data_IF_269995556105
#
_entry.id   IF_269995556105
#
_cell.length_a   1.000
_cell.length_b   1.000
_cell.length_c   1.000
_cell.angle_alpha   90.00
_cell.angle_beta   90.00
_cell.angle_gamma   90.00
#
_symmetry.space_group_name_H-M   'P 1'
#
loop_
_entity.id
_entity.type
_entity.pdbx_description
1 polymer ?
#
# COMPACT_ATOMS: atom_id res chain seq x y z
N UNK A 1 0.45 -44.08 54.78
CA UNK A 1 1.69 -44.03 54.05
C UNK A 1 0.94 -43.77 53.00
N UNK A 2 0.21 -43.34 51.95
CA UNK A 2 0.44 -41.53 51.80
C UNK A 2 1.84 -41.93 50.86
N UNK A 3 2.00 -41.77 49.60
CA UNK A 3 2.32 -40.53 48.71
C UNK A 3 2.18 -40.44 47.80
N UNK A 4 1.93 -39.27 47.53
CA UNK A 4 0.56 -38.50 46.24
C UNK A 4 1.48 -38.59 44.74
N UNK A 5 0.67 -38.30 43.98
CA UNK A 5 0.66 -37.33 42.75
C UNK A 5 1.50 -38.41 41.61
N UNK A 6 1.17 -37.60 40.34
CA UNK A 6 1.17 -36.94 40.01
C UNK A 6 -0.16 -36.47 38.07
N UNK A 7 -1.37 -36.16 38.08
CA UNK A 7 -1.64 -36.45 36.65
C UNK A 7 -0.87 -35.42 35.84
N UNK A 8 -1.12 -35.85 34.58
CA UNK A 8 0.02 -35.32 33.64
C UNK A 8 -1.27 -34.34 32.67
N UNK A 9 -0.63 -32.95 32.81
CA UNK A 9 -1.48 -32.23 32.11
C UNK A 9 -1.42 -32.74 31.03
N UNK A 10 -2.73 -31.77 30.45
CA UNK A 10 -3.09 -31.85 28.80
C UNK A 10 -2.36 -30.31 28.46
N UNK A 11 -1.20 -30.84 27.47
CA UNK A 11 -0.76 -29.22 26.85
C UNK A 11 -1.68 -29.23 25.85
N UNK A 12 -2.73 -28.06 25.82
CA UNK A 12 -3.31 -27.21 24.72
C UNK A 12 -2.46 -26.61 24.11
N UNK A 13 -1.94 -26.50 23.31
CA UNK A 13 -0.78 -25.79 21.86
C UNK A 13 -1.93 -24.92 21.49
N UNK A 14 -2.36 -23.93 22.43
CA UNK A 14 -2.70 -22.46 21.27
C UNK A 14 -1.92 -21.78 20.85
N UNK A 15 -1.92 -22.45 18.85
CA UNK A 15 -1.72 -21.74 17.93
C UNK A 15 -2.29 -19.86 18.15
N UNK A 16 -1.64 -18.92 19.03
CA UNK A 16 -2.09 -17.74 18.71
C UNK A 16 -2.55 -17.60 17.21
N UNK A 17 -3.04 -17.57 16.77
CA UNK A 17 -3.43 -16.34 15.20
C UNK A 17 -2.93 -15.24 15.53
N UNK A 18 -1.78 -14.53 15.15
CA UNK A 18 -1.71 -12.97 15.02
C UNK A 18 -2.74 -12.64 13.73
N UNK A 19 -3.71 -11.93 14.46
CA UNK A 19 -4.77 -11.60 13.78
C UNK A 19 -3.89 -9.91 14.08
N UNK A 20 -3.48 -9.77 12.83
CA UNK A 20 -3.07 -8.48 12.63
C UNK A 20 -3.71 -7.76 12.36
N UNK A 21 -4.28 -6.96 13.73
CA UNK A 21 -5.17 -5.67 13.69
C UNK A 21 -5.06 -4.79 12.56
N UNK A 22 -5.75 -5.29 11.18
CA UNK A 22 -5.47 -3.84 10.15
C UNK A 22 -6.47 -2.54 10.79
N UNK A 23 -5.88 -1.64 10.99
CA UNK A 23 -6.96 -0.65 11.10
C UNK A 23 -8.17 -0.30 10.19
N UNK A 24 -9.13 -0.12 10.53
CA UNK A 24 -10.49 -0.03 9.69
C UNK A 24 -10.14 0.68 8.32
N UNK A 25 -9.72 0.43 7.54
CA UNK A 25 -10.19 0.92 6.09
C UNK A 25 -10.19 2.03 5.86
N UNK A 26 -9.22 2.62 6.03
CA UNK A 26 -9.00 4.52 5.05
C UNK A 26 -8.64 3.86 3.86
N UNK A 27 -9.08 3.79 2.78
CA UNK A 27 -9.29 3.75 1.36
C UNK A 27 -8.77 5.07 0.49
N UNK A 28 -8.12 4.54 -0.27
CA UNK A 28 -6.95 5.15 -0.89
C UNK A 28 -8.37 6.03 -2.09
N UNK A 29 -8.22 7.17 -1.94
CA UNK A 29 -9.39 7.48 -2.92
C UNK A 29 -9.07 9.06 -3.83
N UNK A 30 -9.44 8.77 -5.20
CA UNK A 30 -9.19 10.41 -5.58
C UNK A 30 -10.56 10.55 -6.94
N UNK A 31 -11.17 12.27 -6.26
CA UNK A 31 -12.36 12.37 -7.06
C UNK A 31 -12.13 12.67 -8.30
N UNK A 32 -12.26 12.47 -9.54
CA UNK A 32 -12.32 12.81 -10.60
C UNK A 32 -13.22 11.98 -11.88
N UNK A 33 -13.89 12.94 -12.89
CA UNK A 33 -14.52 12.77 -13.72
C UNK A 33 -13.64 11.38 -15.14
N UNK A 34 -12.44 11.29 -14.81
CA UNK A 34 -11.93 11.08 -15.70
C UNK A 34 -12.11 8.87 -15.74
N UNK A 35 -12.26 8.64 -16.87
CA UNK A 35 -13.38 7.09 -16.41
C UNK A 35 -11.92 6.33 -16.54
N UNK A 36 -10.75 6.87 -17.16
CA UNK A 36 -9.67 5.64 -16.76
C UNK A 36 -9.36 5.85 -15.77
N UNK A 37 -9.14 6.40 -14.91
CA UNK A 37 -8.76 6.89 -13.44
C UNK A 37 -9.95 5.56 -12.56
N UNK A 38 -11.01 6.17 -12.74
CA UNK A 38 -12.40 5.34 -12.35
C UNK A 38 -12.49 3.63 -12.48
N UNK A 39 -12.37 3.64 -13.63
CA UNK A 39 -11.98 1.86 -13.66
C UNK A 39 -10.84 1.14 -13.28
N UNK A 40 -9.65 2.17 -13.81
CA UNK A 40 -8.18 1.61 -12.58
C UNK A 40 -8.18 1.02 -11.36
N UNK A 41 -8.59 2.41 -10.66
CA UNK A 41 -8.39 2.42 -9.69
C UNK A 41 -8.51 1.73 -8.33
N UNK A 42 -9.54 0.72 -8.33
CA UNK A 42 -9.56 -0.86 -7.37
C UNK A 42 -8.61 -1.83 -7.98
N UNK A 43 -8.68 -1.48 -9.18
CA UNK A 43 -6.82 -2.48 -9.69
C UNK A 43 -6.13 -2.17 -9.20
N UNK A 44 -5.62 -0.69 -9.11
CA UNK A 44 -4.01 -0.26 -8.74
C UNK A 44 -4.16 -0.26 -7.32
N UNK A 45 -5.23 -0.16 -7.00
CA UNK A 45 -5.10 -0.30 -5.03
C UNK A 45 -4.51 -1.66 -4.52
N UNK A 46 -5.22 -2.96 -5.50
CA UNK A 46 -5.06 -3.97 -5.16
C UNK A 46 -3.61 -4.21 -5.73
N UNK A 47 -2.87 -3.76 -6.62
CA UNK A 47 -1.44 -3.83 -7.47
C UNK A 47 -0.17 -3.54 -6.43
N UNK A 48 -1.27 -1.97 -5.82
CA UNK A 48 -0.03 -1.31 -4.89
C UNK A 48 -0.96 -0.83 -3.26
N UNK A 49 -0.61 -2.06 -2.46
CA UNK A 49 -1.34 -2.06 -1.54
C UNK A 49 -1.15 -1.21 -0.38
N UNK A 50 -0.10 -0.33 -0.68
CA UNK A 50 0.18 0.74 0.49
C UNK A 50 -0.51 1.76 0.00
N UNK A 51 -1.30 1.73 -0.88
CA UNK A 51 -1.91 3.15 -1.16
C UNK A 51 -3.07 3.16 -0.31
N UNK A 52 -3.64 1.83 0.11
CA UNK A 52 -4.98 1.75 1.52
C UNK A 52 -4.04 1.97 2.22
N UNK A 53 -3.19 1.37 2.57
CA UNK A 53 -2.40 1.32 3.95
C UNK A 53 -2.05 2.30 4.74
N UNK A 54 -1.48 3.64 4.29
CA UNK A 54 -1.18 4.93 4.00
C UNK A 54 -1.97 5.51 3.89
N UNK A 55 -3.56 5.40 3.09
CA UNK A 55 -3.96 6.29 2.45
C UNK A 55 -4.40 7.80 3.36
N UNK A 56 -4.41 7.65 4.44
CA UNK A 56 -4.74 8.86 5.29
C UNK A 56 -3.42 9.90 5.26
N UNK A 57 -2.84 9.79 5.24
CA UNK A 57 -0.70 10.03 5.51
C UNK A 57 -0.55 10.92 3.83
N UNK A 58 -1.47 10.72 2.90
CA UNK A 58 -1.31 11.66 1.76
C UNK A 58 -2.56 13.02 1.43
N UNK A 59 -1.80 14.00 0.92
CA UNK A 59 -2.39 15.22 0.59
C UNK A 59 -2.13 15.50 -0.62
N UNK A 60 -3.27 16.36 -1.24
CA UNK A 60 -3.12 16.96 -2.15
C UNK A 60 -3.76 15.68 -3.30
N UNK A 61 -4.32 15.10 -3.35
CA UNK A 61 -4.13 13.89 -4.30
C UNK A 61 -5.25 14.42 -5.39
N UNK A 62 -4.81 14.26 -6.46
CA UNK A 62 -5.25 14.75 -8.00
C UNK A 62 -4.72 13.84 -8.99
N UNK A 63 -5.63 13.65 -10.10
CA UNK A 63 -5.47 13.75 -11.81
C UNK A 63 -4.63 14.62 -12.34
N UNK A 64 -3.80 14.00 -13.07
CA UNK A 64 -3.24 14.72 -13.89
C UNK A 64 -2.89 14.51 -15.52
N UNK A 65 -3.13 15.05 -16.51
CA UNK A 65 -3.13 14.31 -17.57
C UNK A 65 -1.72 15.13 -18.72
N UNK A 66 -0.83 14.71 -17.91
CA UNK A 66 0.52 15.62 -18.93
C UNK A 66 1.26 14.47 -19.27
N UNK A 67 1.34 14.48 -20.57
CA UNK A 67 1.53 13.34 -21.22
C UNK A 67 0.97 11.12 -21.10
N UNK A 68 0.94 11.18 -19.51
CA UNK A 68 0.31 10.22 -19.69
C UNK A 68 -1.18 10.61 -18.74
N UNK A 69 -2.16 9.82 -18.58
CA UNK A 69 -3.03 9.78 -17.26
C UNK A 69 -2.28 9.18 -15.78
N UNK A 70 -2.30 10.44 -14.81
CA UNK A 70 -1.01 10.30 -13.30
C UNK A 70 -2.42 10.57 -12.80
N UNK A 71 -2.03 9.76 -11.10
CA UNK A 71 -2.74 9.53 -9.93
C UNK A 71 -0.93 10.18 -9.49
N UNK A 72 -2.07 11.68 -8.66
CA UNK A 72 -0.39 12.48 -7.81
C UNK A 72 -0.84 12.49 -6.48
N UNK A 73 -0.02 12.69 -5.58
CA UNK A 73 -0.33 12.66 -4.14
C UNK A 73 0.95 13.13 -3.41
N UNK A 74 0.60 13.82 -2.22
CA UNK A 74 2.02 14.36 -1.84
C UNK A 74 2.53 13.97 -0.53
N UNK A 75 3.58 13.09 -0.07
CA UNK A 75 3.63 12.71 1.56
C UNK A 75 4.22 13.62 2.07
N UNK A 76 3.65 14.44 3.15
CA UNK A 76 3.95 15.43 3.80
C UNK A 76 5.07 15.26 4.57
N UNK A 77 6.28 15.89 5.42
CA UNK A 77 6.87 14.96 6.03
C UNK A 77 6.35 15.13 7.79
N UNK A 78 5.27 15.15 7.94
CA UNK A 78 4.68 14.72 9.20
C UNK A 78 4.12 13.41 8.66
N UNK A 79 4.34 12.76 8.27
CA UNK A 79 3.20 11.37 6.93
C UNK A 79 4.18 10.51 8.14
N UNK A 80 3.16 9.60 8.78
CA UNK A 80 3.82 8.02 9.85
C UNK A 80 3.60 7.05 8.47
N UNK A 81 4.93 6.76 7.76
CA UNK A 81 5.10 5.79 7.27
C UNK A 81 6.54 5.19 7.68
N UNK A 82 6.80 3.86 7.35
CA UNK A 82 8.21 3.67 7.77
C UNK A 82 9.38 4.19 7.48
N UNK A 83 10.04 4.38 8.09
CA UNK A 83 11.43 5.40 8.00
C UNK A 83 12.55 4.68 6.73
N UNK A 84 12.05 3.40 6.14
CA UNK A 84 12.90 2.80 5.37
C UNK A 84 12.23 3.42 4.04
N UNK A 85 10.73 3.53 3.82
CA UNK A 85 10.60 4.07 2.78
C UNK A 85 11.22 5.32 2.23
N UNK A 86 11.97 6.10 2.87
CA UNK A 86 12.17 7.46 3.21
C UNK A 86 11.39 8.01 1.84
N UNK A 87 10.23 8.27 2.29
CA UNK A 87 9.20 8.88 1.28
C UNK A 87 8.15 10.23 1.73
N UNK A 88 8.73 11.06 3.40
CA UNK A 88 8.28 11.77 3.70
C UNK A 88 8.78 13.01 2.99
N UNK A 89 8.17 13.83 2.57
CA UNK A 89 8.60 15.04 1.84
C UNK A 89 8.61 14.79 0.29
N UNK A 90 7.95 13.43 -0.38
CA UNK A 90 8.18 13.46 -1.98
C UNK A 90 6.62 13.73 -2.04
N UNK A 91 6.38 13.77 -3.46
CA UNK A 91 5.50 13.87 -4.62
C UNK A 91 5.30 12.68 -5.20
N UNK A 92 4.34 11.82 -5.42
CA UNK A 92 4.37 10.47 -5.83
C UNK A 92 3.27 10.70 -7.01
N UNK A 93 4.22 9.93 -7.75
CA UNK A 93 3.36 9.92 -9.28
C UNK A 93 2.62 8.17 -9.51
N UNK A 94 1.71 7.81 -9.77
CA UNK A 94 1.12 6.91 -10.76
C UNK A 94 0.27 6.87 -11.98
N UNK A 95 1.24 6.85 -12.88
CA UNK A 95 1.23 6.81 -14.43
C UNK A 95 0.35 5.07 -14.89
N UNK A 96 -0.52 5.67 -15.51
CA UNK A 96 -1.58 4.54 -15.92
C UNK A 96 -1.09 4.69 -17.48
N UNK A 97 -1.26 3.09 -17.43
CA UNK A 97 -1.04 3.15 -19.10
C UNK A 97 -2.24 3.28 -19.82
N UNK A 98 -2.11 3.41 -20.91
CA UNK A 98 -3.11 4.09 -21.80
C UNK A 98 -4.29 3.21 -22.59
N UNK A 99 -4.38 1.96 -21.82
CA UNK A 99 -5.14 1.22 -22.28
C UNK A 99 -5.58 0.88 -20.73
N UNK A 100 -4.83 1.02 -19.87
CA UNK A 100 -5.83 1.00 -18.27
C UNK A 100 -4.99 -0.53 -17.73
N UNK A 101 -3.96 -1.37 -18.39
CA UNK A 101 -3.64 -2.56 -18.33
C UNK A 101 -2.62 -3.16 -17.61
N UNK A 102 -1.59 -1.60 -17.00
CA UNK A 102 -0.54 -1.66 -16.16
C UNK A 102 -0.62 0.11 -15.52
N UNK A 103 0.21 0.23 -14.68
CA UNK A 103 0.85 1.44 -13.92
C UNK A 103 2.25 1.46 -14.13
N UNK A 104 2.58 2.67 -13.83
CA UNK A 104 4.22 2.61 -13.90
C UNK A 104 4.44 3.61 -12.52
N UNK A 105 5.67 3.47 -11.75
CA UNK A 105 6.07 4.36 -10.93
C UNK A 105 7.06 4.57 -10.81
N UNK A 106 7.63 5.64 -10.61
CA UNK A 106 9.44 6.20 -11.07
C UNK A 106 10.17 5.97 -9.52
N UNK A 107 9.68 6.83 -8.74
CA UNK A 107 10.46 7.20 -7.61
C UNK A 107 10.77 5.92 -6.64
N UNK A 108 12.20 5.41 -6.20
CA UNK A 108 12.22 4.91 -5.11
C UNK A 108 11.01 4.63 -4.17
N UNK A 109 11.12 6.28 -3.26
CA UNK A 109 10.24 6.18 -2.15
C UNK A 109 8.66 5.64 -2.56
N UNK A 110 8.41 6.34 -3.73
CA UNK A 110 6.90 5.88 -4.25
C UNK A 110 6.66 4.58 -4.54
N UNK A 111 7.66 3.67 -4.71
CA UNK A 111 7.53 2.17 -5.10
C UNK A 111 7.41 1.86 -3.53
N UNK A 112 8.50 2.20 -2.65
CA UNK A 112 8.40 1.30 -1.95
C UNK A 112 7.03 1.44 -0.97
N UNK A 113 6.15 2.63 -1.24
CA UNK A 113 5.25 3.17 -0.57
C UNK A 113 3.99 2.24 -1.56
N UNK A 114 4.26 1.78 -2.55
CA UNK A 114 3.34 1.45 -3.52
C UNK A 114 3.25 -0.18 -3.28
N UNK A 115 3.94 -0.73 -3.10
CA UNK A 115 4.92 -2.12 -2.79
C UNK A 115 4.47 -2.54 -1.11
N UNK A 116 4.24 -1.57 -0.48
CA UNK A 116 4.53 -1.79 1.10
C UNK A 116 5.68 -2.68 1.45
N UNK A 117 6.68 -1.82 1.36
CA UNK A 117 7.63 -2.90 1.04
C UNK A 117 9.25 -2.04 1.15
N UNK A 118 10.19 -2.56 1.80
CA UNK A 118 11.97 -1.90 1.51
C UNK A 118 12.46 -2.37 0.26
N UNK A 119 12.14 -3.50 -0.28
CA UNK A 119 12.74 -3.68 -0.95
C UNK A 119 12.34 -3.37 -2.48
N UNK A 120 12.39 -2.18 -3.58
CA UNK A 120 12.11 -2.02 -4.64
C UNK A 120 13.05 -2.36 -5.56
N UNK A 121 12.88 -3.13 -7.21
CA UNK A 121 13.25 -2.91 -8.49
C UNK A 121 13.95 -1.77 -8.59
N UNK A 122 15.03 -1.89 -9.23
CA UNK A 122 16.01 -0.69 -9.96
C UNK A 122 14.99 0.12 -10.80
N UNK A 123 15.27 1.20 -11.68
CA UNK A 123 14.43 1.97 -12.07
C UNK A 123 12.99 1.91 -12.43
N UNK A 124 11.85 1.78 -13.32
CA UNK A 124 10.54 2.12 -13.36
C UNK A 124 9.81 0.82 -12.73
N UNK A 125 9.14 1.04 -12.14
CA UNK A 125 8.11 -0.20 -11.98
C UNK A 125 7.04 -0.68 -12.09
N UNK A 126 6.60 -1.13 -13.25
CA UNK A 126 5.73 -1.38 -13.76
C UNK A 126 4.94 -2.83 -13.05
N UNK A 127 3.67 -2.54 -13.03
CA UNK A 127 2.52 -2.77 -12.62
C UNK A 127 1.52 -3.65 -13.65
N UNK A 128 1.38 -4.80 -13.86
CA UNK A 128 -0.06 -5.34 -14.69
C UNK A 128 -1.22 -5.19 -13.69
N UNK A 129 -2.21 -4.81 -14.06
CA UNK A 129 -3.60 -4.62 -13.42
C UNK A 129 -4.60 -5.35 -13.27
N UNK A 130 -4.01 -6.51 -14.11
CA UNK A 130 -5.47 -8.07 -14.35
C UNK A 130 -6.16 -8.26 -15.30
#
# INVERSE_FOLDING_TARGET
MDEKKMTKPILFAWLLMLAGCGNPDTVFEVSTDNELVNNSLPKIRQACPGLDAYSSEFVNIRVQDNYRTTIAFDIPKSAKLPPYFMAEGHSCYVEIGGDGAEVFVEKGACKSVCLNRSQVPEGQLVLPLG
#
